data_IF_471987777905
#
_entry.id   IF_471987777905
#
_cell.length_a   1.000
_cell.length_b   1.000
_cell.length_c   1.000
_cell.angle_alpha   90.00
_cell.angle_beta   90.00
_cell.angle_gamma   90.00
#
_symmetry.space_group_name_H-M   'P 1'
#
loop_
_entity.id
_entity.type
_entity.pdbx_description
1 polymer ?
#
# COMPACT_ATOMS: atom_id res chain seq x y z
N UNK A 1 -7.09 9.57 11.04
CA UNK A 1 -6.00 8.86 11.66
C UNK A 1 -5.18 9.89 13.00
N UNK A 2 -4.75 8.71 13.78
CA UNK A 2 -3.44 9.17 14.58
C UNK A 2 -2.15 9.07 13.66
N UNK A 3 -1.16 9.74 13.61
CA UNK A 3 0.19 9.81 13.28
C UNK A 3 0.76 7.89 13.89
N UNK A 4 0.23 7.89 15.34
CA UNK A 4 1.00 6.72 15.73
C UNK A 4 -0.18 5.44 14.95
N UNK A 5 -0.70 5.54 14.84
CA UNK A 5 -1.79 4.93 14.06
C UNK A 5 -1.25 4.32 12.76
N UNK A 6 -1.45 5.20 11.80
CA UNK A 6 -0.47 5.52 10.50
C UNK A 6 0.83 4.26 10.62
N UNK A 7 1.83 5.07 11.50
CA UNK A 7 2.99 4.01 11.28
C UNK A 7 3.18 3.02 11.95
N UNK A 8 1.90 3.00 12.57
CA UNK A 8 1.66 1.28 13.18
C UNK A 8 1.52 0.08 11.93
N UNK A 9 0.13 0.55 10.98
CA UNK A 9 -0.12 0.09 10.22
C UNK A 9 1.16 0.23 8.92
N UNK A 10 1.76 0.72 8.84
CA UNK A 10 2.83 0.86 7.57
C UNK A 10 3.91 -0.12 7.95
N UNK A 11 3.86 -0.39 9.04
CA UNK A 11 5.10 -1.51 9.56
C UNK A 11 4.08 -3.06 9.99
N UNK A 12 3.16 -2.95 9.90
CA UNK A 12 1.98 -4.37 10.01
C UNK A 12 2.21 -4.94 8.81
N UNK A 13 1.29 -3.94 7.37
CA UNK A 13 1.48 -4.25 6.59
C UNK A 13 2.82 -4.73 5.67
N UNK A 14 3.89 -4.46 6.00
CA UNK A 14 5.16 -4.17 5.87
C UNK A 14 5.46 -5.56 6.05
N UNK A 15 5.54 -5.88 7.65
CA UNK A 15 5.73 -7.51 8.25
C UNK A 15 4.88 -8.43 7.67
N UNK A 16 3.52 -7.75 7.84
CA UNK A 16 2.63 -9.41 7.28
C UNK A 16 3.15 -9.50 5.77
N UNK A 17 3.55 -8.61 4.78
CA UNK A 17 4.00 -9.06 3.22
C UNK A 17 5.12 -9.77 3.22
N UNK A 18 6.00 -9.39 4.01
CA UNK A 18 7.57 -9.63 4.34
C UNK A 18 7.56 -11.16 4.80
N UNK A 19 6.70 -11.37 5.83
CA UNK A 19 6.33 -13.03 6.56
C UNK A 19 5.76 -13.83 5.33
N UNK A 20 4.36 -13.61 4.37
CA UNK A 20 4.15 -13.70 3.76
C UNK A 20 5.03 -14.19 2.71
N UNK A 21 6.31 -13.74 1.91
CA UNK A 21 7.28 -13.92 1.40
C UNK A 21 8.05 -14.97 1.99
N UNK A 22 8.28 -14.86 3.22
CA UNK A 22 9.30 -16.08 3.58
C UNK A 22 8.90 -17.54 3.96
N UNK A 23 7.37 -17.11 4.18
CA UNK A 23 6.25 -19.04 3.56
C UNK A 23 6.50 -19.45 2.59
N UNK A 24 5.98 -18.23 1.61
CA UNK A 24 5.62 -18.75 0.21
C UNK A 24 7.43 -19.45 -0.15
N UNK A 25 8.27 -18.46 -0.20
CA UNK A 25 9.97 -19.12 -0.46
C UNK A 25 9.99 -20.56 0.24
N UNK A 26 9.62 -20.82 1.85
CA UNK A 26 9.64 -21.70 2.54
C UNK A 26 8.98 -23.40 1.65
N UNK A 27 7.50 -23.06 1.15
CA UNK A 27 6.66 -23.73 0.76
C UNK A 27 7.18 -23.89 -1.05
N UNK A 28 7.61 -23.34 -1.34
CA UNK A 28 8.38 -23.06 -3.14
C UNK A 28 9.38 -24.40 -2.49
N UNK A 29 10.33 -24.06 -1.25
CA UNK A 29 11.27 -25.36 -1.21
C UNK A 29 11.25 -26.17 -0.77
N UNK A 30 10.13 -26.59 -0.46
CA UNK A 30 9.34 -27.49 0.58
C UNK A 30 9.02 -28.66 -0.59
N UNK A 31 8.46 -28.06 -2.15
CA UNK A 31 7.78 -28.55 -3.19
C UNK A 31 9.30 -28.65 -4.44
N UNK A 32 10.06 -28.01 -4.12
CA UNK A 32 11.44 -28.53 -4.88
C UNK A 32 12.08 -29.44 -3.75
N UNK A 33 12.38 -30.98 -3.96
CA UNK A 33 12.39 -32.03 -3.34
C UNK A 33 13.83 -31.83 -2.86
N UNK A 34 14.87 -31.61 -3.72
CA UNK A 34 16.33 -30.62 -3.50
C UNK A 34 16.43 -30.37 -2.26
N UNK A 35 17.77 -31.24 -1.23
CA UNK A 35 17.88 -30.53 -0.04
C UNK A 35 19.11 -29.68 0.31
N UNK A 36 19.20 -29.40 -0.88
CA UNK A 36 21.39 -28.22 -1.04
C UNK A 36 20.22 -26.64 -0.95
N UNK A 37 18.96 -26.66 -1.42
CA UNK A 37 18.56 -25.19 -1.01
C UNK A 37 17.83 -24.51 -0.07
N UNK A 38 17.86 -25.69 1.29
CA UNK A 38 16.95 -25.39 2.70
C UNK A 38 18.77 -25.23 3.63
N UNK A 39 19.71 -25.35 3.07
CA UNK A 39 20.79 -24.37 3.85
C UNK A 39 21.25 -23.15 3.61
N UNK A 40 20.49 -22.71 2.34
CA UNK A 40 20.48 -20.97 2.50
C UNK A 40 19.81 -20.02 3.53
N UNK A 41 20.39 -19.25 4.29
CA UNK A 41 19.63 -18.05 4.73
C UNK A 41 18.98 -17.24 3.97
N UNK A 42 18.36 -16.32 4.35
CA UNK A 42 16.93 -16.37 6.22
C UNK A 42 15.67 -17.25 5.79
N UNK A 43 15.47 -18.03 6.45
CA UNK A 43 13.96 -19.16 6.53
C UNK A 43 13.32 -18.77 7.59
N UNK A 44 12.44 -18.51 8.07
CA UNK A 44 11.82 -19.12 9.22
C UNK A 44 11.52 -20.63 8.98
N UNK A 45 11.74 -21.15 8.96
CA UNK A 45 10.92 -22.71 8.44
C UNK A 45 12.56 -23.59 9.66
N UNK A 46 12.30 -23.86 10.51
CA UNK A 46 12.80 -25.03 11.28
C UNK A 46 12.78 -26.14 11.32
N UNK A 47 13.89 -26.21 10.52
CA UNK A 47 14.00 -27.81 10.11
C UNK A 47 14.41 -29.44 11.23
N UNK A 48 13.48 -29.05 12.34
CA UNK A 48 13.24 -30.01 13.47
C UNK A 48 12.23 -30.82 13.25
N UNK A 49 11.18 -31.04 12.52
CA UNK A 49 10.49 -31.85 12.17
C UNK A 49 10.13 -32.75 10.92
N UNK A 50 11.34 -32.80 10.24
CA UNK A 50 11.60 -33.35 9.21
C UNK A 50 10.48 -34.90 8.95
N UNK A 51 10.50 -35.88 10.24
CA UNK A 51 9.83 -36.79 10.05
C UNK A 51 8.09 -37.04 9.99
N UNK A 52 7.58 -35.33 10.69
CA UNK A 52 6.25 -34.98 10.98
C UNK A 52 5.56 -34.69 9.52
N UNK A 53 6.48 -33.64 8.59
CA UNK A 53 6.04 -32.92 7.60
C UNK A 53 5.68 -33.69 6.54
N UNK A 54 6.73 -35.39 6.42
CA UNK A 54 6.22 -36.04 5.23
C UNK A 54 4.96 -36.40 5.94
N UNK A 55 4.06 -37.12 6.76
CA UNK A 55 3.02 -37.48 7.16
C UNK A 55 1.78 -36.34 7.26
N UNK A 56 1.92 -35.07 7.38
CA UNK A 56 1.27 -34.22 7.45
C UNK A 56 0.94 -32.79 6.56
N UNK A 57 1.58 -32.91 5.27
CA UNK A 57 1.62 -32.06 4.55
C UNK A 57 1.21 -33.23 3.31
N UNK A 58 0.21 -33.08 2.84
CA UNK A 58 -0.27 -33.41 1.76
C UNK A 58 0.21 -32.07 1.10
N UNK A 59 1.20 -32.91 -0.19
CA UNK A 59 1.27 -31.59 -1.41
C UNK A 59 0.40 -30.30 -1.64
N UNK A 60 0.25 -29.21 -1.34
CA UNK A 60 -0.41 -28.43 -2.03
C UNK A 60 -1.22 -28.53 -3.06
N UNK A 61 -2.49 -29.32 -2.88
CA UNK A 61 -2.34 -29.65 -4.26
C UNK A 61 -4.17 -29.45 -4.94
N UNK A 62 -4.42 -27.96 -3.65
CA UNK A 62 -5.50 -27.17 -4.09
C UNK A 62 -5.38 -25.91 -3.63
N UNK A 63 -5.87 -24.79 -4.65
CA UNK A 63 -6.10 -23.65 -3.82
C UNK A 63 -7.59 -23.82 -2.96
N UNK A 64 -7.57 -22.67 -2.61
CA UNK A 64 -8.96 -22.80 -1.76
C UNK A 64 -10.47 -22.65 -2.27
N UNK A 65 -11.22 -22.97 -2.07
CA UNK A 65 -12.88 -22.72 -3.01
C UNK A 65 -13.10 -21.52 -3.58
N UNK A 66 -12.36 -20.32 -2.58
CA UNK A 66 -12.58 -19.13 -2.87
C UNK A 66 -11.62 -18.40 -4.09
N UNK A 67 -10.68 -18.91 -4.03
CA UNK A 67 -9.33 -18.76 -5.20
C UNK A 67 -9.96 -19.82 -6.59
N UNK A 68 -10.15 -20.94 -6.36
CA UNK A 68 -11.24 -21.88 -7.51
C UNK A 68 -12.23 -21.04 -8.26
N UNK A 69 -12.79 -20.23 -7.33
CA UNK A 69 -13.79 -19.89 -7.64
C UNK A 69 -13.34 -18.53 -9.00
N UNK A 70 -12.27 -17.83 -8.31
CA UNK A 70 -11.74 -16.82 -9.00
C UNK A 70 -11.15 -17.14 -9.98
N UNK A 71 -10.21 -18.15 -10.00
CA UNK A 71 -9.53 -18.77 -11.27
C UNK A 71 -10.34 -19.21 -12.44
N UNK A 72 -11.67 -19.78 -12.13
CA UNK A 72 -12.50 -20.05 -12.98
C UNK A 72 -13.19 -18.89 -13.91
N UNK A 73 -13.13 -17.80 -12.96
CA UNK A 73 -13.80 -16.69 -13.64
C UNK A 73 -12.58 -16.43 -14.54
N UNK A 74 -11.27 -16.26 -14.27
CA UNK A 74 -10.31 -15.67 -14.85
C UNK A 74 -9.79 -16.56 -16.34
N UNK A 75 -10.09 -17.67 -16.54
CA UNK A 75 -9.49 -19.04 -17.09
C UNK A 75 -10.85 -19.07 -18.41
N UNK A 76 -11.97 -18.51 -18.05
CA UNK A 76 -12.84 -17.93 -19.50
C UNK A 76 -14.26 -19.40 -19.69
N UNK A 77 -13.80 -20.57 -19.59
CA UNK A 77 -14.04 -21.44 -19.98
C UNK A 77 -14.18 -23.13 -19.07
N UNK A 78 -15.45 -23.54 -18.20
CA UNK A 78 -15.20 -24.39 -17.21
C UNK A 78 -14.88 -25.67 -18.00
N UNK A 79 -15.08 -26.23 -19.09
CA UNK A 79 -14.91 -27.70 -19.77
C UNK A 79 -13.89 -27.86 -20.02
N UNK A 80 -12.66 -26.94 -20.11
CA UNK A 80 -10.95 -27.37 -20.03
C UNK A 80 -10.25 -27.77 -18.54
N UNK A 81 -10.96 -27.29 -17.23
CA UNK A 81 -10.56 -27.55 -15.97
C UNK A 81 -10.79 -28.67 -15.58
N UNK A 82 -9.86 -29.22 -16.37
CA UNK A 82 -9.47 -31.22 -15.71
C UNK A 82 -9.05 -30.57 -14.12
N UNK A 83 -9.64 -30.94 -13.44
CA UNK A 83 -9.63 -31.27 -11.67
C UNK A 83 -9.35 -32.27 -11.61
N UNK A 84 -7.31 -32.62 -11.34
CA UNK A 84 -7.26 -33.82 -11.32
C UNK A 84 -7.93 -34.21 -10.22
N UNK A 85 -7.65 -35.80 -9.95
CA UNK A 85 -8.20 -36.81 -8.57
C UNK A 85 -8.34 -36.11 -7.56
N UNK A 86 -7.49 -35.43 -7.11
CA UNK A 86 -7.00 -35.23 -5.87
C UNK A 86 -7.75 -33.42 -5.70
N UNK A 87 -8.34 -32.97 -6.54
CA UNK A 87 -9.43 -31.69 -6.37
C UNK A 87 -8.60 -30.71 -6.76
N UNK A 88 -7.68 -30.54 -7.34
CA UNK A 88 -6.61 -29.30 -7.97
C UNK A 88 -6.79 -28.88 -9.46
N UNK A 89 -6.85 -27.76 -9.84
CA UNK A 89 -6.95 -27.20 -11.25
C UNK A 89 -5.85 -26.89 -11.87
N UNK A 90 -4.73 -27.55 -12.42
CA UNK A 90 -3.52 -26.90 -13.52
C UNK A 90 -3.66 -25.22 -13.69
N UNK A 91 -2.46 -24.65 -13.09
CA UNK A 91 -2.62 -23.01 -12.89
C UNK A 91 -1.73 -22.54 -13.44
N UNK A 92 -0.94 -23.31 -13.80
CA UNK A 92 0.18 -22.82 -14.98
C UNK A 92 1.38 -23.41 -14.25
N UNK A 93 2.80 -22.68 -15.22
CA UNK A 93 3.93 -23.08 -15.07
C UNK A 93 4.64 -21.88 -13.83
N UNK A 94 5.41 -22.66 -13.29
CA UNK A 94 6.31 -21.62 -12.03
C UNK A 94 6.82 -20.42 -12.70
N UNK A 95 7.06 -20.15 -14.21
CA UNK A 95 7.76 -19.29 -14.53
C UNK A 95 7.05 -18.52 -15.47
N UNK A 96 5.63 -18.72 -15.46
CA UNK A 96 4.02 -17.75 -16.20
C UNK A 96 4.09 -17.01 -14.80
N UNK A 97 4.26 -17.45 -13.74
CA UNK A 97 3.82 -16.31 -12.28
C UNK A 97 4.82 -15.01 -12.24
N UNK A 98 3.86 -13.93 -11.73
CA UNK A 98 4.74 -12.97 -11.41
C UNK A 98 5.46 -13.89 -9.91
N UNK A 99 6.59 -13.26 -9.70
CA UNK A 99 7.79 -13.58 -8.72
C UNK A 99 6.67 -13.19 -7.65
N UNK A 100 7.25 -14.11 -6.47
CA UNK A 100 7.19 -13.82 -4.86
C UNK A 100 7.83 -12.47 -5.06
N UNK A 101 8.90 -11.94 -5.05
CA UNK A 101 9.20 -10.56 -4.58
C UNK A 101 9.16 -9.74 -5.25
N UNK A 102 8.54 -9.70 -6.75
CA UNK A 102 7.61 -8.93 -7.45
C UNK A 102 6.25 -8.65 -6.69
N UNK A 103 5.78 -9.46 -6.70
CA UNK A 103 4.29 -9.16 -5.93
C UNK A 103 4.52 -8.17 -4.51
N UNK A 104 5.46 -9.12 -3.56
CA UNK A 104 5.67 -8.40 -2.32
C UNK A 104 5.82 -7.02 -2.00
N UNK A 105 7.62 -6.44 -3.54
CA UNK A 105 7.73 -5.32 -3.79
C UNK A 105 6.57 -3.90 -4.21
N UNK A 106 5.53 -4.74 -4.89
CA UNK A 106 4.41 -4.36 -5.28
C UNK A 106 3.20 -3.85 -4.31
N UNK A 107 2.82 -4.67 -3.28
CA UNK A 107 2.29 -4.55 -2.13
C UNK A 107 2.66 -3.54 -1.30
N UNK A 108 3.87 -3.56 -0.73
CA UNK A 108 4.61 -2.85 -0.04
C UNK A 108 4.72 -1.68 -0.24
N UNK A 109 4.88 -1.34 -1.42
CA UNK A 109 4.95 0.38 -2.11
C UNK A 109 3.39 0.92 -2.55
N UNK A 110 2.29 -0.31 -2.67
CA UNK A 110 0.99 0.23 -2.95
C UNK A 110 0.48 0.60 -1.82
N UNK A 111 0.34 0.06 -0.81
CA UNK A 111 -0.32 0.05 0.59
C UNK A 111 0.53 0.97 1.07
N UNK A 112 1.84 1.11 1.07
CA UNK A 112 2.09 2.33 2.07
C UNK A 112 2.13 3.71 1.12
N UNK A 113 1.99 4.02 0.18
CA UNK A 113 1.21 5.17 -0.46
C UNK A 113 0.24 5.40 -0.29
N UNK A 114 -1.24 4.28 -0.50
CA UNK A 114 -2.23 4.95 0.10
C UNK A 114 -2.40 4.91 1.28
N UNK A 115 -1.57 4.47 2.58
CA UNK A 115 -1.43 4.65 3.72
C UNK A 115 -1.31 6.09 4.09
N UNK A 116 0.10 6.48 3.32
CA UNK A 116 0.45 8.06 3.16
C UNK A 116 -1.10 8.90 2.56
N UNK A 117 -1.31 8.88 1.54
CA UNK A 117 -2.13 9.90 0.81
C UNK A 117 -3.78 10.02 1.71
N UNK A 118 -4.04 8.37 2.48
CA UNK A 118 -4.98 8.78 3.14
C UNK A 118 -5.14 9.58 4.79
N UNK A 119 -3.63 9.39 4.80
CA UNK A 119 -3.47 9.94 6.26
C UNK A 119 -3.49 11.91 5.80
N UNK A 120 -3.32 12.06 4.46
CA UNK A 120 -2.87 13.40 4.04
C UNK A 120 -4.32 13.96 4.01
N UNK A 121 -4.93 12.76 3.43
CA UNK A 121 -6.67 13.65 3.28
C UNK A 121 -7.50 13.48 4.57
N UNK A 122 -6.93 12.54 5.55
CA UNK A 122 -7.28 12.73 6.60
C UNK A 122 -7.09 14.14 7.76
N UNK A 123 -5.70 14.68 7.44
CA UNK A 123 -5.48 16.00 8.05
C UNK A 123 -6.05 16.84 7.27
N UNK A 124 -6.11 17.20 5.80
CA UNK A 124 -7.07 17.92 5.02
C UNK A 124 -8.36 18.39 5.45
N UNK A 125 -8.76 17.00 5.47
CA UNK A 125 -10.50 17.48 5.65
C UNK A 125 -10.74 17.96 7.23
N UNK A 126 -9.11 17.61 7.34
CA UNK A 126 -9.71 18.32 9.46
C UNK A 126 -9.77 19.96 9.13
N UNK A 127 -8.24 20.09 8.50
CA UNK A 127 -8.07 21.82 8.23
C UNK A 127 -9.24 22.42 7.26
N UNK A 128 -10.21 21.81 6.22
CA UNK A 128 -10.99 22.22 5.79
C UNK A 128 -12.13 22.17 6.61
N UNK A 129 -12.83 21.57 7.54
CA UNK A 129 -13.82 21.51 8.43
C UNK A 129 -13.27 23.08 9.77
N UNK A 130 -11.81 23.67 10.18
CA UNK A 130 -11.45 23.96 10.91
C UNK A 130 -11.60 25.44 10.06
N UNK A 131 -11.79 25.25 9.02
CA UNK A 131 -11.41 26.64 7.98
C UNK A 131 -12.91 26.99 6.83
N UNK A 132 -14.06 26.16 7.38
CA UNK A 132 -15.33 26.28 6.63
C UNK A 132 -15.87 27.35 6.09
N UNK A 133 -15.27 28.56 6.47
CA UNK A 133 -15.81 29.81 5.99
C UNK A 133 -15.12 30.34 4.68
N UNK A 134 -14.16 29.89 4.48
CA UNK A 134 -14.03 29.80 3.19
C UNK A 134 -14.38 29.29 2.18
N UNK A 135 -15.85 28.29 2.58
CA UNK A 135 -16.31 28.01 1.40
C UNK A 135 -17.67 28.40 1.14
N UNK A 136 -18.13 29.58 1.91
CA UNK A 136 -19.23 30.23 2.33
C UNK A 136 -19.54 31.11 0.67
N UNK A 137 -18.88 30.99 -0.30
CA UNK A 137 -18.98 31.88 -0.97
C UNK A 137 -20.35 31.37 -1.98
N UNK A 138 -20.38 29.90 -2.06
CA UNK A 138 -21.95 29.42 -2.29
C UNK A 138 -23.25 29.94 -1.95
N UNK A 139 -23.72 30.61 -2.54
CA UNK A 139 -24.89 30.92 -2.86
C UNK A 139 -26.02 30.27 -1.75
N UNK A 140 -26.01 29.87 -0.56
CA UNK A 140 -27.20 28.85 -0.11
C UNK A 140 -28.74 29.89 -0.44
N UNK A 141 -29.70 29.33 0.11
CA UNK A 141 -30.94 29.66 -0.30
C UNK A 141 -31.43 29.53 1.12
N UNK A 142 -32.24 30.16 1.77
CA UNK A 142 -32.71 30.01 3.21
C UNK A 142 -33.88 28.72 3.05
N UNK A 143 -34.16 28.11 1.72
CA UNK A 143 -34.96 26.96 1.97
C UNK A 143 -34.12 25.50 2.05
N UNK A 144 -32.54 26.10 1.76
CA UNK A 144 -31.88 24.87 1.76
C UNK A 144 -31.10 24.69 3.14
N UNK A 145 -31.20 25.89 4.00
CA UNK A 145 -30.98 25.50 5.44
C UNK A 145 -32.12 24.98 6.30
N UNK A 146 -33.38 25.52 6.02
CA UNK A 146 -34.43 24.65 6.42
C UNK A 146 -34.46 23.48 6.09
N UNK A 147 -34.44 22.58 4.88
CA UNK A 147 -34.50 21.44 4.61
C UNK A 147 -33.24 20.91 4.70
N UNK A 148 -32.06 21.02 4.64
CA UNK A 148 -30.95 20.00 4.80
C UNK A 148 -30.22 20.52 6.47
N UNK A 149 -30.38 21.57 7.04
CA UNK A 149 -29.21 21.62 8.19
C UNK A 149 -28.03 22.35 7.84
N UNK A 150 -27.60 23.35 8.31
CA UNK A 150 -26.58 24.01 8.47
C UNK A 150 -25.34 22.71 9.15
N UNK A 151 -25.16 21.84 8.96
CA UNK A 151 -24.29 20.66 9.38
C UNK A 151 -24.28 19.90 8.20
N UNK A 152 -25.45 19.42 7.48
CA UNK A 152 -25.75 18.85 6.43
C UNK A 152 -24.43 19.27 5.11
N UNK A 153 -25.69 20.87 5.33
CA UNK A 153 -24.87 21.78 3.86
C UNK A 153 -23.34 21.79 4.06
N UNK A 154 -22.96 21.90 5.30
CA UNK A 154 -21.21 22.05 5.29
C UNK A 154 -20.78 21.12 4.68
N UNK A 155 -20.92 19.66 5.80
CA UNK A 155 -20.39 18.57 5.31
C UNK A 155 -20.70 17.91 3.93
N UNK A 156 -21.01 18.61 2.90
CA UNK A 156 -21.49 18.12 1.55
C UNK A 156 -20.19 19.04 0.69
N UNK A 157 -20.07 19.91 1.33
CA UNK A 157 -19.35 21.37 0.81
C UNK A 157 -17.62 20.69 1.29
N UNK A 158 -17.92 20.34 2.39
CA UNK A 158 -16.00 20.12 2.90
C UNK A 158 -15.76 18.73 2.20
N UNK A 159 -16.51 17.55 1.72
CA UNK A 159 -16.66 16.74 0.85
C UNK A 159 -16.37 16.61 -0.52
N UNK A 160 -17.19 17.56 -1.05
CA UNK A 160 -16.88 17.84 -2.63
C UNK A 160 -15.86 18.45 -2.52
N UNK A 161 -14.86 19.07 -1.96
CA UNK A 161 -13.90 19.88 -1.85
C UNK A 161 -13.03 18.84 -1.28
N UNK A 162 -12.92 18.08 -0.88
CA UNK A 162 -11.84 16.99 -0.50
C UNK A 162 -11.94 16.08 -1.66
N UNK A 163 -13.08 15.74 -2.39
CA UNK A 163 -12.71 14.93 -3.40
C UNK A 163 -12.32 15.49 -4.26
N UNK A 164 -12.73 16.87 -4.55
CA UNK A 164 -11.57 17.47 -5.72
C UNK A 164 -10.23 17.31 -5.49
N UNK A 165 -9.72 17.92 -4.14
CA UNK A 165 -8.61 17.49 -3.93
C UNK A 165 -8.03 16.19 -3.94
N UNK A 166 -8.50 15.30 -4.04
CA UNK A 166 -8.25 13.75 -3.78
C UNK A 166 -7.20 13.51 -5.13
N UNK A 167 -8.30 14.23 -6.27
CA UNK A 167 -8.32 13.61 -7.66
C UNK A 167 -6.85 15.01 -8.24
N UNK A 168 -6.53 15.56 -7.72
CA UNK A 168 -6.02 16.23 -8.34
C UNK A 168 -3.74 15.74 -8.08
N UNK A 169 -2.70 15.65 -8.72
CA UNK A 169 -1.69 15.77 -8.47
C UNK A 169 -0.84 16.18 -7.69
N UNK A 170 -0.41 15.69 -6.81
CA UNK A 170 0.84 16.13 -5.65
C UNK A 170 0.99 17.58 -5.69
N UNK A 171 1.60 18.19 -7.04
CA UNK A 171 1.86 19.95 -6.95
C UNK A 171 0.61 20.63 -6.53
N UNK A 172 -0.62 19.95 -7.59
CA UNK A 172 -1.69 20.79 -7.32
C UNK A 172 -2.36 20.88 -5.50
N UNK A 173 -2.34 19.67 -5.04
CA UNK A 173 -2.39 18.94 -3.68
C UNK A 173 -1.91 20.53 -2.80
N UNK A 174 -0.43 20.17 -2.90
CA UNK A 174 0.77 21.04 -1.84
C UNK A 174 0.23 22.14 -2.35
N UNK A 175 0.07 22.65 -2.88
CA UNK A 175 -0.02 24.51 -3.98
C UNK A 175 -1.59 24.73 -2.67
N UNK A 176 -2.43 23.70 -2.42
CA UNK A 176 -3.87 24.57 -2.24
C UNK A 176 -3.86 24.60 -0.75
N UNK A 177 -2.65 23.84 -0.17
CA UNK A 177 -1.87 23.77 1.32
C UNK A 177 -1.65 25.57 1.76
N UNK A 178 -1.19 26.34 0.49
CA UNK A 178 -1.16 27.86 1.32
C UNK A 178 -2.16 28.51 1.77
N UNK A 179 -3.74 28.15 0.60
CA UNK A 179 -5.18 28.17 1.56
C UNK A 179 -4.96 28.44 3.00
N UNK A 180 -4.66 27.55 3.59
CA UNK A 180 -4.89 27.39 4.89
C UNK A 180 -3.61 27.34 5.58
N UNK A 181 -2.71 28.52 5.50
CA UNK A 181 -1.54 28.84 5.78
C UNK A 181 -0.57 27.52 6.49
N UNK A 182 -1.00 26.37 5.32
CA UNK A 182 0.26 25.08 5.89
C UNK A 182 1.97 25.76 5.43
N UNK A 183 2.95 25.88 6.35
CA UNK A 183 4.03 25.67 5.62
C UNK A 183 4.24 24.68 4.58
N UNK A 184 5.12 24.68 3.38
CA UNK A 184 6.08 24.32 2.43
C UNK A 184 6.96 22.98 3.09
N UNK A 185 6.39 21.85 2.39
CA UNK A 185 7.43 20.92 2.40
C UNK A 185 8.91 21.24 1.54
N UNK A 186 9.83 21.05 2.35
CA UNK A 186 10.87 21.21 1.09
C UNK A 186 10.89 20.40 -0.58
N UNK A 187 11.46 21.51 -0.71
CA UNK A 187 12.03 21.05 -2.47
C UNK A 187 11.95 19.10 -2.50
N UNK A 188 12.73 18.60 -2.00
CA UNK A 188 13.49 17.45 -1.97
C UNK A 188 12.10 16.36 -1.11
N UNK A 189 11.57 16.69 -0.78
CA UNK A 189 10.82 15.82 -0.30
C UNK A 189 9.12 16.05 -1.48
N UNK A 190 9.03 17.58 -1.87
CA UNK A 190 8.08 17.35 -3.35
C UNK A 190 8.43 16.54 -4.12
N UNK A 191 9.86 16.65 -4.61
CA UNK A 191 9.51 15.79 -5.50
C UNK A 191 10.40 14.20 -5.36
N UNK A 192 10.27 13.20 -3.90
CA UNK A 192 9.96 12.63 -3.52
C UNK A 192 8.69 11.86 -3.68
N UNK A 193 7.66 12.86 -3.47
CA UNK A 193 6.48 12.54 -3.24
C UNK A 193 5.78 12.68 -4.70
N UNK A 194 6.41 13.17 -5.58
CA UNK A 194 5.70 13.09 -7.23
C UNK A 194 6.57 11.96 -7.58
N UNK A 195 7.61 11.35 -7.30
CA UNK A 195 8.39 9.85 -7.66
C UNK A 195 7.61 8.98 -7.53
N UNK A 196 6.97 8.82 -5.95
CA UNK A 196 6.46 8.25 -5.35
C UNK A 196 4.87 7.81 -6.37
N UNK A 197 4.17 8.67 -6.25
CA UNK A 197 3.00 8.68 -6.54
C UNK A 197 2.64 8.52 -8.17
N UNK A 198 3.90 8.62 -9.16
CA UNK A 198 4.05 8.02 -10.54
C UNK A 198 4.48 6.33 -10.61
N UNK A 199 5.10 6.30 -9.84
CA UNK A 199 5.80 4.80 -9.33
C UNK A 199 4.55 3.90 -9.29
N UNK A 200 3.42 4.60 -8.33
CA UNK A 200 2.30 4.06 -7.66
C UNK A 200 1.03 3.99 -8.90
N UNK A 201 1.52 5.20 -9.92
CA UNK A 201 0.32 4.73 -10.97
C UNK A 201 0.53 4.35 -11.91
N UNK A 202 1.88 3.78 -12.05
CA UNK A 202 2.62 2.72 -13.13
C UNK A 202 2.29 1.87 -12.95
N UNK A 203 1.89 1.00 -11.58
CA UNK A 203 2.35 -0.19 -11.02
C UNK A 203 0.55 -0.49 -10.68
N UNK A 204 -0.22 0.49 -10.85
CA UNK A 204 -1.98 0.04 -10.71
C UNK A 204 -2.46 -0.05 -11.89
N UNK A 205 -1.98 1.13 -12.96
CA UNK A 205 -2.07 1.60 -14.32
C UNK A 205 -1.94 1.29 -15.65
N UNK A 206 -0.65 1.06 -15.47
CA UNK A 206 0.00 0.62 -16.73
C UNK A 206 -0.55 -0.87 -16.87
N UNK A 207 -0.35 -1.75 -18.21
CA UNK A 207 -0.67 -2.59 -18.79
C UNK A 207 0.45 -3.68 -18.19
N UNK A 208 1.70 -3.22 -18.20
CA UNK A 208 3.11 -3.83 -18.21
C UNK A 208 3.78 -2.52 -18.08
N UNK A 209 3.82 -2.86 -16.24
CA UNK A 209 4.60 -2.20 -15.11
C UNK A 209 6.12 -2.85 -15.07
N UNK A 210 7.05 -1.61 -15.41
CA UNK A 210 8.20 -2.07 -14.93
C UNK A 210 7.90 -2.94 -13.73
N UNK A 211 9.03 -3.73 -13.25
CA UNK A 211 9.20 -4.75 -12.41
C UNK A 211 9.76 -4.14 -10.93
N UNK A 212 9.10 -4.45 -10.02
CA UNK A 212 9.68 -3.69 -8.67
C UNK A 212 10.67 -4.70 -8.09
N UNK A 213 12.01 -3.94 -7.74
CA UNK A 213 12.37 -5.41 -6.63
C UNK A 213 12.45 -4.57 -4.84
N UNK A 214 12.77 -5.58 -4.28
CA UNK A 214 12.40 -5.71 -2.89
C UNK A 214 13.41 -4.50 -2.26
N UNK A 215 14.18 -4.33 -2.77
CA UNK A 215 15.48 -3.05 -2.47
C UNK A 215 14.62 -1.51 -2.82
N UNK A 216 14.00 -1.53 -3.77
CA UNK A 216 12.83 -0.01 -4.20
C UNK A 216 11.84 -0.64 -3.32
N UNK A 217 11.20 -1.65 -3.17
CA UNK A 217 10.43 -1.62 -2.22
C UNK A 217 10.55 -0.95 -0.93
N UNK A 218 11.76 -1.00 -0.25
CA UNK A 218 12.48 -0.69 1.23
C UNK A 218 13.02 0.79 0.67
N UNK A 219 13.16 1.44 0.46
CA UNK A 219 13.26 2.59 -0.09
C UNK A 219 12.09 3.46 -0.05
N UNK A 220 11.40 2.94 -0.88
CA UNK A 220 9.85 3.69 -0.69
C UNK A 220 8.91 3.49 0.54
N UNK A 221 9.26 2.42 1.38
CA UNK A 221 8.60 1.87 2.62
C UNK A 221 8.84 3.45 3.33
N UNK A 222 10.39 3.72 3.50
CA UNK A 222 11.11 4.32 4.07
C UNK A 222 10.70 5.84 3.93
N UNK A 223 10.52 6.12 2.10
CA UNK A 223 10.31 7.55 1.68
C UNK A 223 8.83 7.77 2.28
N UNK A 224 7.69 7.08 2.09
CA UNK A 224 6.69 7.26 2.87
C UNK A 224 6.73 7.15 4.47
N UNK A 225 7.03 6.78 4.98
CA UNK A 225 7.24 7.55 6.51
C UNK A 225 7.68 8.48 6.80
N UNK A 226 8.91 9.50 5.95
CA UNK A 226 9.65 10.16 6.20
C UNK A 226 8.58 11.25 5.66
N UNK A 227 7.97 11.16 4.55
CA UNK A 227 6.57 12.29 4.20
C UNK A 227 5.64 12.21 5.19
N UNK A 228 5.75 10.95 5.19
CA UNK A 228 4.35 11.22 6.87
C UNK A 228 4.49 11.92 7.91
N UNK A 229 5.98 11.98 7.92
CA UNK A 229 6.25 12.83 9.19
C UNK A 229 6.38 14.05 8.94
N UNK A 230 6.77 14.40 7.81
CA UNK A 230 7.01 16.00 7.53
C UNK A 230 5.47 16.47 7.14
N UNK A 231 4.41 15.74 6.62
CA UNK A 231 3.51 16.22 6.42
C UNK A 231 2.62 16.27 7.86
N UNK A 232 2.79 15.44 8.69
CA UNK A 232 2.21 15.47 10.52
C UNK A 232 3.25 16.81 10.79
N UNK A 233 4.19 17.09 10.86
CA UNK A 233 5.20 18.73 11.50
C UNK A 233 4.18 19.60 10.35
N UNK A 234 3.80 19.58 9.56
CA UNK A 234 3.34 21.00 8.79
C UNK A 234 2.04 21.09 8.71
N UNK A 235 1.36 20.04 9.37
CA UNK A 235 -0.13 20.25 9.74
C UNK A 235 -0.53 20.22 11.14
N UNK A 236 0.99 20.04 12.24
CA UNK A 236 0.94 20.17 13.32
C UNK A 236 0.22 19.17 14.33
N UNK A 237 0.38 18.05 13.88
CA UNK A 237 0.16 16.77 14.39
C UNK A 237 0.60 16.20 15.33
N UNK A 238 0.38 16.53 16.67
CA UNK A 238 1.14 16.57 18.36
C UNK A 238 0.96 14.90 18.79
N UNK A 239 0.09 14.34 17.80
CA UNK A 239 0.86 12.42 17.72
C UNK A 239 1.78 11.93 17.30
N UNK A 240 2.30 12.83 16.85
CA UNK A 240 3.98 12.64 16.23
C UNK A 240 5.05 12.09 17.68
N UNK A 241 4.14 13.29 18.42
CA UNK A 241 5.49 12.84 19.71
C UNK A 241 5.57 11.09 20.61
N UNK A 242 3.77 10.85 20.24
CA UNK A 242 3.58 9.39 20.73
C UNK A 242 4.93 8.33 19.77
N UNK A 243 5.07 8.86 18.87
CA UNK A 243 5.49 7.68 17.76
C UNK A 243 7.03 7.51 18.09
N UNK A 244 7.19 6.45 19.01
CA UNK A 244 9.08 6.26 19.56
C UNK A 244 9.33 5.00 18.89
N UNK A 245 9.81 5.61 17.24
CA UNK A 245 9.81 4.45 16.05
C UNK A 245 11.18 5.27 15.62
N UNK A 246 12.20 4.18 15.03
CA UNK A 246 13.70 4.93 15.11
C UNK A 246 13.39 5.60 13.42
N UNK A 247 13.90 7.15 13.39
CA UNK A 247 13.89 7.26 12.21
C UNK A 247 15.27 7.45 11.82
N UNK A 248 15.72 6.18 11.38
CA UNK A 248 16.90 5.68 10.97
C UNK A 248 17.27 6.36 9.35
N UNK A 249 18.11 7.58 9.14
CA UNK A 249 18.38 8.06 7.99
C UNK A 249 19.12 6.68 7.52
N UNK A 250 18.47 5.82 6.32
CA UNK A 250 18.61 5.27 5.57
C UNK A 250 19.67 6.04 4.37
N UNK A 251 20.89 6.19 4.85
CA UNK A 251 21.66 7.05 3.46
C UNK A 251 21.12 7.16 2.52
N UNK A 252 20.70 8.18 1.85
CA UNK A 252 20.10 8.38 0.53
C UNK A 252 20.50 7.84 -0.61
N UNK A 253 19.66 6.42 -0.59
CA UNK A 253 19.70 5.68 -1.40
C UNK A 253 19.49 6.21 -2.95
N UNK A 254 20.46 6.69 -3.73
CA UNK A 254 20.60 7.19 -4.72
C UNK A 254 19.52 6.37 -5.54
N UNK A 255 18.13 6.92 -6.10
CA UNK A 255 17.34 6.34 -7.14
C UNK A 255 18.36 6.08 -8.25
N UNK A 256 17.78 4.88 -9.06
CA UNK A 256 18.86 4.24 -9.83
C UNK A 256 18.50 5.65 -10.89
N UNK A 257 20.03 6.03 -11.27
CA UNK A 257 19.57 6.92 -12.59
C UNK A 257 19.67 5.99 -13.83
N UNK A 258 18.85 6.61 -14.99
CA UNK A 258 18.03 5.44 -15.92
C UNK A 258 19.55 4.58 -16.44
N UNK A 259 19.47 3.58 -17.02
CA UNK A 259 20.45 3.26 -17.40
C UNK A 259 19.63 3.20 -19.38
#
# INVERSE_FOLDING_TARGET
>A
MKFSELIEKMNLYTLSAVRCSDLAISASKLMLWNCEEWDKEPCLASARNMPDIKMCLPLVQGVSTELSKTLYLILGNPESCTFSENGGVYFGHVDTFISPNEIIATQVMLYNYCLLEAYEFDLMKQKMYENQELFFDEKYSLKDFNERGFEKLINGVVERELVKYERQSVEKRLNLWKKFDLNEIGEKWIEIYKVLSERRNELTHEHSPTKPTLEESIIYFHHCRVLAKEIATKFGDKSISECKVPWHDFKEVEMPQEI
#
